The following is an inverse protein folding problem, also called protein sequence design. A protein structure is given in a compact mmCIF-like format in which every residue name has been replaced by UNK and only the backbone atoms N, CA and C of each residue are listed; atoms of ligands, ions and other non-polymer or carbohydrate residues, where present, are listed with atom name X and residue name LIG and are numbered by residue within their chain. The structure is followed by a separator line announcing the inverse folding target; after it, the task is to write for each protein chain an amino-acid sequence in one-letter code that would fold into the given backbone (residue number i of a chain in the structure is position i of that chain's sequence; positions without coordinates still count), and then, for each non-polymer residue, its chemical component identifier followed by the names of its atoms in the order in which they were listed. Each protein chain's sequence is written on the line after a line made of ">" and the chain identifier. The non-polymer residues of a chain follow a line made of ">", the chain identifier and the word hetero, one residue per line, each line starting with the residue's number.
data_IF_670581886149
#
_entry.id   IF_670581886149
#
_cell.length_a   1.000
_cell.length_b   1.000
_cell.length_c   1.000
_cell.angle_alpha   90.00
_cell.angle_beta   90.00
_cell.angle_gamma   90.00
#
_symmetry.space_group_name_H-M   'P 1'
#
loop_
_entity.id
_entity.type
_entity.pdbx_description
1 polymer ?
#
# COMPACT_ATOMS: atom_id res chain seq x y z
N UNK A 1 0.82 -1.79 -31.68
CA UNK A 1 0.60 -0.65 -31.50
C UNK A 1 1.39 0.29 -32.67
N UNK A 2 0.30 0.99 -33.73
CA UNK A 2 0.86 1.72 -34.48
C UNK A 2 1.99 3.15 -33.32
N UNK A 3 3.22 3.08 -33.63
CA UNK A 3 4.11 4.30 -32.94
C UNK A 3 2.98 5.19 -33.66
N UNK A 4 2.48 5.66 -32.58
CA UNK A 4 1.15 6.60 -32.59
C UNK A 4 1.79 7.74 -33.11
N UNK A 5 0.61 8.45 -34.21
CA UNK A 5 0.72 9.33 -35.17
C UNK A 5 1.29 10.74 -34.24
N UNK A 6 2.74 11.32 -34.29
CA UNK A 6 2.55 12.00 -33.39
C UNK A 6 1.91 13.55 -33.11
N UNK A 7 1.49 13.59 -34.24
CA UNK A 7 -0.14 15.23 -34.76
C UNK A 7 -0.96 14.39 -33.92
N UNK A 8 -1.42 13.22 -33.62
CA UNK A 8 -2.50 12.89 -32.65
C UNK A 8 -2.48 13.08 -31.51
N UNK A 9 -1.13 12.59 -30.86
CA UNK A 9 -0.66 12.84 -29.44
C UNK A 9 -0.56 14.44 -29.48
N UNK A 10 0.16 14.97 -30.07
CA UNK A 10 -0.24 16.74 -29.40
C UNK A 10 -1.47 16.84 -29.51
N UNK A 11 -2.42 17.16 -30.35
CA UNK A 11 -3.61 17.46 -30.96
C UNK A 11 -4.59 16.84 -29.43
N UNK A 12 -4.34 16.21 -28.78
CA UNK A 12 -5.23 15.13 -27.84
C UNK A 12 -4.61 15.42 -26.65
N UNK A 13 -3.20 15.91 -26.48
CA UNK A 13 -2.39 16.72 -25.20
C UNK A 13 -2.78 18.08 -25.06
N UNK A 14 -2.77 19.04 -26.19
CA UNK A 14 -3.31 20.09 -26.23
C UNK A 14 -4.28 20.46 -26.88
N UNK A 15 -5.26 19.44 -26.42
CA UNK A 15 -7.21 19.89 -26.47
C UNK A 15 -6.92 20.86 -24.91
N UNK A 16 -7.50 22.06 -25.42
CA UNK A 16 -7.98 23.25 -24.47
C UNK A 16 -8.74 23.15 -23.35
N UNK A 17 -9.65 21.93 -23.20
CA UNK A 17 -10.63 21.47 -22.52
C UNK A 17 -9.45 20.69 -21.52
N UNK A 18 -8.63 20.10 -21.92
CA UNK A 18 -7.80 18.84 -21.37
C UNK A 18 -6.36 19.60 -20.55
N UNK A 19 -6.16 20.77 -20.95
CA UNK A 19 -4.97 21.29 -20.33
C UNK A 19 -5.58 22.37 -19.35
N UNK A 20 -6.96 23.20 -19.75
CA UNK A 20 -7.43 23.40 -18.62
C UNK A 20 -7.56 22.88 -17.45
N UNK A 21 -8.11 21.76 -17.75
CA UNK A 21 -8.63 20.61 -16.59
C UNK A 21 -6.95 20.05 -15.93
N UNK A 22 -5.94 20.07 -16.70
CA UNK A 22 -4.64 19.51 -15.89
C UNK A 22 -3.99 21.04 -15.15
N UNK A 23 -4.44 21.76 -15.66
CA UNK A 23 -3.60 23.39 -14.89
C UNK A 23 -5.07 23.35 -13.92
N UNK A 24 -5.95 23.17 -13.78
CA UNK A 24 -7.45 23.64 -12.79
C UNK A 24 -7.02 22.66 -11.95
N UNK A 25 -6.44 21.28 -11.98
CA UNK A 25 -7.17 19.84 -11.18
C UNK A 25 -6.03 19.39 -11.06
N UNK A 26 -4.87 19.03 -11.44
CA UNK A 26 -3.67 18.13 -11.77
C UNK A 26 -2.56 18.22 -11.77
N UNK A 27 -1.94 19.86 -10.48
CA UNK A 27 -0.86 20.40 -10.54
C UNK A 27 -1.32 20.20 -8.74
N UNK A 28 -0.55 19.70 -8.44
CA UNK A 28 -0.28 19.47 -6.96
C UNK A 28 1.04 20.64 -6.34
N UNK A 29 1.01 21.07 -5.17
CA UNK A 29 2.32 21.86 -4.93
C UNK A 29 2.70 21.30 -3.27
N UNK A 30 3.61 20.81 -3.21
CA UNK A 30 4.22 19.66 -2.16
C UNK A 30 5.43 20.54 -1.28
N UNK A 31 5.42 19.95 -0.55
CA UNK A 31 6.83 20.91 0.55
C UNK A 31 7.43 19.07 0.43
N UNK A 32 8.74 19.70 0.06
CA UNK A 32 10.20 18.84 0.44
C UNK A 32 10.92 19.45 0.24
N UNK A 33 11.84 19.19 1.19
CA UNK A 33 12.90 19.41 1.77
C UNK A 33 13.22 21.08 2.50
N UNK A 34 12.21 21.46 3.05
CA UNK A 34 11.63 23.20 2.76
C UNK A 34 11.42 24.30 1.96
N UNK A 35 11.49 23.08 0.74
CA UNK A 35 10.56 23.96 -0.38
C UNK A 35 9.33 23.52 -1.27
N UNK A 36 8.92 24.26 -1.54
CA UNK A 36 7.38 24.19 -2.36
C UNK A 36 7.48 23.91 -3.32
N UNK A 37 7.53 22.40 -3.69
CA UNK A 37 7.93 21.86 -5.19
C UNK A 37 6.47 22.01 -5.89
N UNK A 38 6.61 22.02 -7.62
CA UNK A 38 5.01 21.98 -8.14
C UNK A 38 5.52 19.84 -8.67
N UNK A 39 4.68 19.59 -8.58
CA UNK A 39 4.37 18.22 -9.23
C UNK A 39 2.74 18.42 -10.06
N UNK A 40 3.38 17.86 -11.38
CA UNK A 40 2.06 17.14 -12.30
C UNK A 40 1.40 15.91 -12.60
N UNK A 41 0.72 15.33 -12.22
CA UNK A 41 0.24 14.23 -12.15
C UNK A 41 0.55 13.44 -13.34
N UNK A 42 0.88 12.54 -13.53
CA UNK A 42 1.14 11.73 -14.71
C UNK A 42 -0.56 11.10 -15.08
N UNK A 43 -0.34 10.57 -16.39
CA UNK A 43 -1.88 10.07 -16.96
C UNK A 43 -2.12 8.57 -15.95
N UNK A 44 -1.39 7.52 -15.74
CA UNK A 44 -1.97 6.70 -14.85
C UNK A 44 -2.03 7.26 -13.24
N UNK A 45 -2.03 8.40 -12.99
CA UNK A 45 -2.82 9.21 -11.53
C UNK A 45 -4.03 10.06 -12.14
N UNK A 46 -3.80 10.61 -12.90
CA UNK A 46 -4.88 11.38 -13.36
C UNK A 46 -6.41 10.53 -13.24
N UNK A 47 -6.07 9.20 -14.05
CA UNK A 47 -6.85 8.41 -14.90
C UNK A 47 -8.05 7.30 -13.05
N UNK A 48 -6.54 7.01 -12.46
CA UNK A 48 -6.81 6.68 -10.91
C UNK A 48 -7.51 7.33 -10.36
N UNK A 49 -7.20 9.01 -9.86
CA UNK A 49 -8.07 10.18 -9.31
C UNK A 49 -9.47 10.37 -9.77
N UNK A 50 -9.76 10.43 -11.34
CA UNK A 50 -10.60 10.30 -11.62
C UNK A 50 -12.24 8.74 -11.43
N UNK A 51 -11.28 7.85 -11.87
CA UNK A 51 -12.08 6.93 -11.00
C UNK A 51 -12.42 6.46 -9.73
N UNK A 52 -11.08 6.89 -8.60
CA UNK A 52 -11.71 7.06 -7.23
C UNK A 52 -12.93 7.83 -7.34
N UNK A 53 -12.97 8.75 -7.76
CA UNK A 53 -13.58 10.38 -7.57
C UNK A 53 -14.97 9.68 -7.80
N UNK A 54 -15.02 9.56 -9.23
CA UNK A 54 -16.36 8.62 -9.64
C UNK A 54 -16.74 7.59 -8.91
N UNK A 55 -15.89 6.40 -8.26
CA UNK A 55 -16.13 5.28 -7.27
C UNK A 55 -16.94 5.97 -5.99
N UNK A 56 -16.11 7.24 -5.73
CA UNK A 56 -16.58 7.36 -4.11
C UNK A 56 -18.02 8.17 -4.20
N UNK A 57 -18.87 8.20 -5.76
CA UNK A 57 -19.99 9.25 -5.72
C UNK A 57 -20.79 8.11 -6.01
N UNK A 58 -20.42 6.63 -6.39
CA UNK A 58 -21.56 5.89 -6.77
C UNK A 58 -21.95 5.46 -5.69
N UNK A 59 -23.49 5.05 -5.62
CA UNK A 59 -24.70 4.74 -4.59
C UNK A 59 -24.74 3.38 -4.83
N UNK A 60 -24.27 2.81 -5.70
CA UNK A 60 -24.21 1.23 -6.04
C UNK A 60 -23.25 0.47 -5.94
N UNK A 61 -21.81 1.07 -5.96
CA UNK A 61 -20.89 0.34 -5.42
C UNK A 61 -19.41 1.13 -4.57
N UNK A 62 -19.73 0.20 -3.21
CA UNK A 62 -18.84 0.91 -2.33
C UNK A 62 -17.19 0.46 -1.97
N UNK A 63 -16.78 -0.22 -3.01
CA UNK A 63 -15.33 -0.83 -2.82
C UNK A 63 -14.20 -0.32 -4.02
N UNK A 64 -13.52 -0.16 -3.52
CA UNK A 64 -12.50 0.20 -5.49
C UNK A 64 -11.13 -0.27 -4.71
N UNK A 65 -10.55 -1.18 -5.66
CA UNK A 65 -9.55 -1.33 -5.69
C UNK A 65 -8.40 -0.73 -6.57
N UNK A 66 -7.23 0.40 -6.32
CA UNK A 66 -6.15 0.95 -7.12
C UNK A 66 -5.22 0.36 -7.01
N UNK A 67 -4.28 -0.60 -7.59
CA UNK A 67 -3.22 -1.35 -7.99
C UNK A 67 -2.16 -0.67 -8.72
N UNK A 68 -1.47 0.15 -8.04
CA UNK A 68 -0.64 0.86 -8.52
C UNK A 68 0.74 0.39 -8.11
N UNK A 69 1.94 -0.09 -9.05
CA UNK A 69 3.14 -0.95 -8.48
C UNK A 69 3.48 0.84 -7.53
N UNK A 70 4.86 0.02 -7.31
CA UNK A 70 5.79 0.61 -5.65
C UNK A 70 6.54 1.97 -6.60
N UNK A 71 6.40 2.85 -5.89
CA UNK A 71 7.02 4.18 -7.08
C UNK A 71 6.36 4.70 -7.91
N UNK A 72 4.98 4.69 -8.19
CA UNK A 72 4.25 5.11 -9.04
C UNK A 72 3.06 6.36 -8.40
N UNK A 73 3.52 6.69 -7.27
CA UNK A 73 3.31 8.01 -6.63
C UNK A 73 2.20 8.20 -5.86
N UNK A 74 1.58 6.85 -5.38
CA UNK A 74 -0.25 6.71 -4.81
C UNK A 74 -0.09 7.83 -4.24
N UNK A 75 0.55 8.05 -3.05
CA UNK A 75 0.52 9.26 -1.92
C UNK A 75 0.15 10.29 -2.85
N UNK A 76 0.23 11.01 -4.28
CA UNK A 76 -0.12 12.17 -4.69
C UNK A 76 -1.72 12.18 -5.64
N UNK A 77 -1.69 10.47 -6.19
CA UNK A 77 -3.19 10.35 -6.45
C UNK A 77 -4.05 10.09 -5.44
N UNK A 78 -4.02 9.35 -3.94
CA UNK A 78 -4.89 9.75 -2.82
C UNK A 78 -5.14 11.16 -2.36
N UNK A 79 -3.60 11.84 -2.21
CA UNK A 79 -4.18 13.66 -1.86
C UNK A 79 -4.80 14.33 -3.12
N UNK A 80 -4.77 14.14 -4.06
CA UNK A 80 -5.16 14.20 -4.94
C UNK A 80 -7.33 14.17 -5.23
N UNK A 81 -7.27 12.73 -5.36
CA UNK A 81 -8.48 12.08 -4.97
C UNK A 81 -8.99 12.54 -3.43
N UNK A 82 -8.85 13.39 -2.49
CA UNK A 82 -8.63 14.06 -1.55
C UNK A 82 -9.66 15.17 -1.71
N UNK A 83 -8.73 16.01 -2.32
CA UNK A 83 -8.96 17.60 -2.62
C UNK A 83 -10.13 17.25 -3.13
N UNK A 84 -10.40 16.29 -4.62
CA UNK A 84 -11.25 16.40 -5.46
C UNK A 84 -12.48 16.46 -4.77
N UNK A 85 -12.67 15.43 -4.41
CA UNK A 85 -13.57 14.77 -3.59
C UNK A 85 -14.24 15.48 -2.12
N UNK A 86 -13.34 15.84 -1.63
CA UNK A 86 -13.75 17.11 -0.76
C UNK A 86 -14.67 18.59 -1.37
N UNK A 87 -13.72 18.70 -2.34
CA UNK A 87 -14.22 19.95 -3.02
C UNK A 87 -15.79 19.87 -4.33
N UNK A 88 -15.57 18.77 -4.23
CA UNK A 88 -16.88 18.10 -5.17
C UNK A 88 -18.72 18.68 -4.09
N UNK A 89 -19.45 19.03 -4.72
CA UNK A 89 -20.79 19.04 -3.73
C UNK A 89 -21.50 18.33 -3.66
N UNK A 90 -21.24 17.20 -4.89
CA UNK A 90 -22.22 16.17 -5.08
C UNK A 90 -21.84 15.10 -3.64
N UNK A 91 -20.48 15.35 -3.39
CA UNK A 91 -20.21 14.47 -1.94
C UNK A 91 -20.69 14.87 -0.80
N UNK A 92 -21.62 16.18 -0.39
CA UNK A 92 -22.05 16.84 0.13
C UNK A 92 -21.54 16.85 1.80
N UNK A 93 -20.61 17.78 1.52
CA UNK A 93 -19.56 17.78 3.30
C UNK A 93 -19.20 16.48 3.95
N UNK A 94 -18.11 16.02 2.97
CA UNK A 94 -18.00 14.70 3.08
C UNK A 94 -16.68 14.73 4.80
N UNK A 95 -16.66 13.33 5.25
CA UNK A 95 -15.48 12.96 5.76
C UNK A 95 -15.03 12.12 5.14
N UNK A 96 -13.47 12.22 5.32
CA UNK A 96 -12.57 11.64 4.04
C UNK A 96 -11.33 11.33 5.25
N UNK A 97 -11.18 9.77 5.14
CA UNK A 97 -10.45 9.11 6.30
C UNK A 97 -9.46 8.39 5.31
N UNK A 98 -7.99 9.21 5.57
CA UNK A 98 -6.89 8.28 5.30
C UNK A 98 -6.53 7.76 6.21
N UNK A 99 -6.16 6.47 5.67
CA UNK A 99 -5.38 5.19 6.78
C UNK A 99 -3.97 5.18 5.38
N UNK A 100 -2.93 5.56 6.70
CA UNK A 100 -1.42 5.27 6.33
C UNK A 100 -0.82 4.19 7.13
N UNK A 101 -0.12 3.37 6.57
CA UNK A 101 1.05 2.56 7.18
C UNK A 101 1.94 2.54 7.68
N UNK A 102 2.46 3.84 7.82
CA UNK A 102 3.75 4.34 8.57
C UNK A 102 3.61 6.03 9.72
N UNK A 103 3.57 6.06 10.39
CA UNK A 103 3.85 7.55 11.69
C UNK A 103 4.95 8.45 10.70
N UNK A 104 5.57 8.20 9.92
CA UNK A 104 6.59 8.87 9.76
C UNK A 104 5.81 9.82 8.50
N UNK A 105 5.18 9.25 7.74
CA UNK A 105 4.49 9.72 6.74
C UNK A 105 3.12 10.36 6.92
N UNK A 106 2.27 10.66 8.22
CA UNK A 106 1.44 11.60 8.72
C UNK A 106 1.26 12.79 8.62
N UNK A 107 3.06 12.97 9.25
CA UNK A 107 3.27 14.44 9.17
C UNK A 107 3.29 14.99 8.10
N UNK A 108 4.15 14.50 7.53
CA UNK A 108 4.21 15.08 6.47
C UNK A 108 2.73 15.16 4.57
N UNK A 109 1.88 13.59 4.98
CA UNK A 109 0.76 14.18 4.29
C UNK A 109 -0.19 14.70 5.04
N UNK A 110 -0.06 15.84 6.21
CA UNK A 110 -0.80 16.28 6.95
C UNK A 110 -0.40 17.89 6.42
N UNK A 111 0.73 18.31 6.36
CA UNK A 111 1.76 19.12 5.75
C UNK A 111 1.24 19.54 4.11
N UNK A 112 1.28 18.38 3.20
CA UNK A 112 0.89 18.55 1.99
C UNK A 112 -0.38 18.68 2.07
N UNK A 113 -1.63 18.09 2.73
CA UNK A 113 -2.53 18.57 2.57
C UNK A 113 -3.35 19.81 2.80
N UNK A 114 -2.84 20.17 3.51
CA UNK A 114 -2.91 21.78 4.32
C UNK A 114 -2.04 22.79 3.06
N UNK A 115 -1.04 22.56 2.59
CA UNK A 115 -0.50 23.22 1.52
C UNK A 115 -1.20 23.62 0.10
N UNK A 116 -2.31 22.46 -0.05
CA UNK A 116 -3.09 22.38 -0.71
C UNK A 116 -4.48 23.73 -0.59
N UNK A 117 -4.44 23.92 0.47
CA UNK A 117 -5.76 24.60 1.32
C UNK A 117 -6.41 23.77 1.83
N UNK A 118 -6.56 22.76 1.99
CA UNK A 118 -7.32 22.08 3.03
C UNK A 118 -6.81 22.24 4.53
N UNK A 119 -7.93 22.88 5.01
CA UNK A 119 -7.62 23.59 6.41
C UNK A 119 -8.50 22.46 7.45
N UNK A 120 -8.80 22.10 6.94
CA UNK A 120 -10.39 21.08 8.11
C UNK A 120 -9.71 19.51 8.10
N UNK A 121 -8.51 19.22 8.31
CA UNK A 121 -7.28 17.99 8.54
C UNK A 121 -6.96 18.12 10.24
N UNK A 122 -7.83 16.79 10.65
CA UNK A 122 -7.37 16.61 11.78
C UNK A 122 -6.81 15.03 11.81
N UNK A 123 -5.68 14.76 12.85
CA UNK A 123 -5.00 13.31 13.06
C UNK A 123 -5.24 12.86 14.33
N UNK A 124 -6.42 11.78 14.29
CA UNK A 124 -6.47 11.03 14.92
C UNK A 124 -5.74 9.78 15.49
N UNK A 125 -4.73 10.46 16.28
CA UNK A 125 -3.52 9.90 17.07
C UNK A 125 -3.81 8.70 18.22
N UNK A 126 -5.36 8.76 18.36
CA UNK A 126 -5.65 7.74 19.10
C UNK A 126 -7.05 7.58 19.19
N UNK A 127 -7.34 6.15 19.54
CA UNK A 127 -8.85 5.07 19.29
C UNK A 127 -9.83 6.35 19.83
N UNK A 128 -9.48 7.04 20.89
CA UNK A 128 -10.82 8.22 21.42
C UNK A 128 -11.00 9.09 20.56
N UNK A 129 -10.00 9.41 20.09
CA UNK A 129 -9.80 10.97 19.06
C UNK A 129 -10.87 10.35 17.84
N UNK A 130 -10.60 9.36 17.08
CA UNK A 130 -11.62 8.68 16.02
C UNK A 130 -12.86 8.36 16.21
N UNK A 131 -12.78 8.12 17.40
CA UNK A 131 -14.29 7.86 17.97
C UNK A 131 -15.39 8.77 18.11
N UNK A 132 -14.44 9.67 18.57
CA UNK A 132 -15.27 11.24 18.72
C UNK A 132 -15.41 11.85 17.57
N UNK A 133 -14.58 12.19 16.67
CA UNK A 133 -14.95 12.47 15.49
C UNK A 133 -15.42 12.13 14.69
N UNK A 134 -15.59 10.59 14.32
CA UNK A 134 -17.23 9.54 13.92
C UNK A 134 -18.16 10.44 14.66
N UNK A 135 -18.24 10.37 15.79
CA UNK A 135 -19.59 10.31 16.49
C UNK A 135 -19.91 12.05 16.42
N UNK A 136 -19.32 12.90 16.57
CA UNK A 136 -19.50 14.19 16.33
C UNK A 136 -20.08 14.71 14.77
N UNK A 137 -19.86 13.77 14.08
CA UNK A 137 -20.33 14.17 12.85
C UNK A 137 -19.04 14.95 11.92
N UNK A 138 -18.08 14.87 12.56
CA UNK A 138 -17.24 15.52 12.14
C UNK A 138 -16.71 15.97 10.24
N UNK A 139 -16.39 16.41 9.76
CA UNK A 139 -16.51 17.26 8.27
C UNK A 139 -15.06 17.78 7.56
N UNK A 140 -14.67 16.78 7.20
CA UNK A 140 -13.28 17.19 6.89
C UNK A 140 -12.16 15.59 6.48
N UNK A 141 -10.99 16.41 6.62
CA UNK A 141 -10.12 14.96 6.51
C UNK A 141 -9.93 14.33 7.94
N UNK A 142 -9.70 13.29 7.85
CA UNK A 142 -9.10 12.39 9.39
C UNK A 142 -7.85 11.62 8.98
N UNK A 143 -6.91 12.05 9.25
CA UNK A 143 -5.31 11.49 8.79
C UNK A 143 -5.45 10.33 10.39
N UNK A 144 -5.12 8.78 10.01
CA UNK A 144 -5.10 7.62 10.79
C UNK A 144 -4.47 7.05 10.67
N UNK A 145 -4.37 5.77 11.11
CA UNK A 145 -3.60 4.19 11.29
C UNK A 145 -4.76 3.48 11.47
N UNK A 146 -4.61 2.13 11.08
CA UNK A 146 -5.70 0.75 11.14
C UNK A 146 -6.02 0.36 12.08
N UNK A 147 -4.86 0.64 13.31
CA UNK A 147 -5.06 0.57 14.59
C UNK A 147 -5.86 0.98 15.09
N UNK A 148 -6.49 2.20 14.84
CA UNK A 148 -7.65 3.14 15.94
C UNK A 148 -8.62 2.92 15.51
N UNK A 149 -8.57 1.69 15.03
CA UNK A 149 -10.18 1.11 14.56
C UNK A 149 -10.55 -0.21 15.53
N UNK A 150 -9.28 -0.55 16.51
CA UNK A 150 -9.45 -1.68 16.95
C UNK A 150 -10.48 -1.35 18.20
N UNK A 151 -10.85 -2.80 18.40
CA UNK A 151 -12.39 -2.76 19.95
C UNK A 151 -13.27 -1.37 19.13
N UNK A 152 -13.58 -0.60 17.81
CA UNK A 152 -14.50 0.29 17.76
C UNK A 152 -15.88 -0.09 17.65
N UNK A 153 -16.61 0.29 18.08
CA UNK A 153 -18.10 0.41 18.42
C UNK A 153 -18.72 0.04 17.05
N UNK A 154 -19.37 -0.65 16.77
CA UNK A 154 -20.36 -1.27 15.56
C UNK A 154 -21.19 0.13 15.24
N UNK A 155 -21.85 0.42 14.04
CA UNK A 155 -22.50 1.18 13.49
C UNK A 155 -22.05 2.80 14.33
N UNK A 156 -21.11 3.00 14.48
CA UNK A 156 -20.75 4.41 15.06
C UNK A 156 -21.21 5.26 14.25
N UNK A 157 -21.46 5.37 12.74
CA UNK A 157 -21.75 6.38 11.74
C UNK A 157 -22.47 5.72 10.62
N UNK A 158 -23.60 5.98 10.58
CA UNK A 158 -24.34 4.87 9.22
C UNK A 158 -24.66 5.87 8.07
N UNK A 159 -23.84 7.23 8.21
CA UNK A 159 -23.52 8.37 7.23
C UNK A 159 -22.81 7.19 5.94
N UNK A 160 -23.27 7.95 4.73
CA UNK A 160 -23.35 7.23 3.63
C UNK A 160 -21.74 8.27 2.66
N UNK A 161 -21.65 9.75 3.06
CA UNK A 161 -20.58 10.34 2.77
C UNK A 161 -19.64 10.23 3.08
N UNK A 162 -19.17 9.30 4.33
CA UNK A 162 -17.69 8.86 4.40
C UNK A 162 -17.10 8.08 3.43
N UNK A 163 -15.89 8.47 3.31
CA UNK A 163 -14.84 7.92 2.10
C UNK A 163 -13.96 7.49 3.13
N UNK A 164 -13.33 6.53 2.98
CA UNK A 164 -12.03 5.90 3.53
C UNK A 164 -11.11 5.44 2.54
N UNK A 165 -10.03 5.76 2.37
CA UNK A 165 -8.55 6.03 1.33
C UNK A 165 -7.85 5.19 2.14
N UNK A 166 -7.26 4.25 1.85
CA UNK A 166 -6.48 3.11 2.70
C UNK A 166 -4.99 3.02 1.69
N UNK A 167 -3.95 3.15 2.16
CA UNK A 167 -2.92 3.19 1.60
C UNK A 167 -1.65 1.92 2.24
N UNK A 168 -0.96 1.09 1.05
CA UNK A 168 -1.14 -0.21 1.25
C UNK A 168 -2.17 -1.60 1.74
N UNK A 169 -2.86 -0.96 1.40
CA UNK A 169 -4.36 -1.73 1.65
C UNK A 169 -4.08 -3.27 2.09
N UNK A 170 -3.24 -3.97 1.11
CA UNK A 170 -2.84 -5.45 1.31
C UNK A 170 -2.60 -5.58 3.10
N UNK A 171 -1.88 -4.33 3.60
CA UNK A 171 -1.34 -4.90 5.04
C UNK A 171 -3.21 -4.56 6.15
N UNK A 172 -3.93 -3.90 5.14
CA UNK A 172 -4.93 -3.74 6.66
C UNK A 172 -6.24 -4.91 6.30
N UNK A 173 -6.04 -6.05 5.16
CA UNK A 173 -6.88 -6.61 4.79
C UNK A 173 -6.09 -8.04 5.98
N UNK A 174 -5.35 -8.24 6.50
CA UNK A 174 -4.81 -8.73 7.65
C UNK A 174 -5.13 -8.52 8.86
N UNK A 175 -5.76 -9.67 9.18
CA UNK A 175 -6.64 -9.93 10.69
C UNK A 175 -7.93 -8.74 11.07
N UNK A 176 -7.97 -8.77 12.19
CA UNK A 176 -9.65 -8.31 12.61
C UNK A 176 -9.33 -6.76 12.85
N UNK A 177 -8.93 -5.95 12.36
CA UNK A 177 -9.03 -4.36 11.90
C UNK A 177 -9.97 -4.12 10.99
N UNK A 178 -9.14 -4.43 9.69
CA UNK A 178 -10.41 -4.06 8.61
C UNK A 178 -12.08 -4.42 8.70
N UNK A 179 -11.86 -5.94 9.65
CA UNK A 179 -13.65 -5.78 9.91
C UNK A 179 -14.00 -4.38 11.12
N UNK A 180 -13.27 -4.37 12.11
CA UNK A 180 -13.23 -3.33 12.78
C UNK A 180 -14.09 -1.82 12.30
N UNK A 181 -12.96 -1.50 10.93
CA UNK A 181 -13.27 -0.31 10.15
C UNK A 181 -14.81 -0.38 9.54
N UNK A 182 -14.86 -1.45 8.79
CA UNK A 182 -16.43 -1.54 7.94
C UNK A 182 -17.72 -1.99 9.23
N UNK A 183 -17.12 -2.82 10.44
CA UNK A 183 -18.34 -2.35 11.24
C UNK A 183 -18.64 -1.39 11.57
N UNK A 184 -17.34 -0.04 12.17
CA UNK A 184 -17.85 0.56 12.48
C UNK A 184 -18.68 1.80 11.57
N UNK A 185 -18.75 1.50 10.24
CA UNK A 185 -18.82 2.90 8.79
C UNK A 185 -19.37 2.09 8.27
N UNK A 186 -20.39 0.93 8.09
CA UNK A 186 -20.88 0.20 7.73
C UNK A 186 -21.07 0.66 5.84
N UNK A 187 -21.88 1.99 6.21
CA UNK A 187 -22.49 2.54 4.66
C UNK A 187 -21.17 3.31 3.79
N UNK A 188 -20.00 3.67 4.37
CA UNK A 188 -19.10 4.25 4.64
C UNK A 188 -17.77 3.41 2.37
N UNK A 189 -17.88 4.13 1.31
CA UNK A 189 -17.03 3.80 0.90
C UNK A 189 -15.59 3.32 0.98
N UNK A 190 -14.91 1.98 0.11
CA UNK A 190 -13.74 2.04 0.98
C UNK A 190 -12.77 1.84 -0.13
N UNK A 191 -11.79 2.77 -0.29
CA UNK A 191 -10.98 2.44 -1.59
C UNK A 191 -9.53 2.05 -1.03
N UNK A 192 -8.89 1.27 -1.26
CA UNK A 192 -7.51 0.78 -1.27
C UNK A 192 -6.40 0.68 -2.30
N UNK A 193 -5.31 1.38 -2.00
CA UNK A 193 -4.25 1.40 -2.34
C UNK A 193 -3.22 0.53 -2.43
N UNK A 194 -2.35 -0.18 -3.44
CA UNK A 194 -1.40 -1.04 -3.05
C UNK A 194 -0.39 -1.33 -4.37
N UNK A 195 0.46 -1.34 -3.86
CA UNK A 195 1.27 -2.15 -5.57
C UNK A 195 1.71 -3.84 -5.60
N UNK A 196 1.30 -4.61 -3.87
CA UNK A 196 1.19 -5.93 -4.00
C UNK A 196 0.16 -6.47 -3.22
N UNK A 197 -1.03 -6.52 -4.21
CA UNK A 197 -2.35 -6.88 -3.81
C UNK A 197 -1.74 -8.33 -3.28
N UNK A 198 -2.81 -9.43 -2.15
CA UNK A 198 -2.41 -10.68 -1.57
C UNK A 198 -3.96 -10.90 -2.06
N UNK A 199 -3.60 -12.54 -2.67
CA UNK A 199 -5.16 -12.89 -3.25
C UNK A 199 -5.85 -14.08 -2.24
N UNK A 200 -4.85 -14.83 -1.36
CA UNK A 200 -5.16 -15.19 0.23
C UNK A 200 -4.47 -14.90 1.30
N UNK A 201 -5.02 -14.87 2.54
CA UNK A 201 -4.47 -14.90 3.76
C UNK A 201 -4.85 -15.74 4.47
N UNK A 202 -3.59 -16.42 5.19
CA UNK A 202 -4.22 -17.36 5.95
C UNK A 202 -5.20 -16.92 7.41
N UNK A 203 -5.02 -15.94 7.24
CA UNK A 203 -6.42 -15.09 8.47
C UNK A 203 -7.12 -13.71 7.81
N UNK A 204 -7.56 -13.99 6.43
CA UNK A 204 -8.44 -13.00 5.88
C UNK A 204 -8.83 -13.00 4.57
N UNK A 205 -9.53 -12.20 3.85
CA UNK A 205 -10.20 -12.39 2.74
C UNK A 205 -9.66 -11.80 1.78
N UNK A 206 -8.06 -11.46 1.56
CA UNK A 206 -6.90 -11.13 0.67
C UNK A 206 -7.79 -9.41 0.19
N UNK A 207 -7.19 -8.69 -0.33
CA UNK A 207 -6.84 -7.13 -0.70
C UNK A 207 -8.36 -7.32 -2.00
N UNK A 208 -8.11 -8.33 -2.83
CA UNK A 208 -9.07 -8.17 -4.26
C UNK A 208 -10.79 -8.72 -3.76
N UNK A 209 -10.59 -9.65 -2.90
CA UNK A 209 -12.25 -9.90 -2.11
C UNK A 209 -12.70 -8.86 -1.25
N UNK A 210 -11.87 -7.66 -0.82
CA UNK A 210 -11.65 -6.88 0.13
C UNK A 210 -12.73 -5.92 -0.38
N UNK A 211 -11.42 -5.33 -1.27
CA UNK A 211 -11.64 -3.94 -1.91
C UNK A 211 -12.02 -4.07 -3.48
N UNK A 212 -11.71 -4.83 -4.31
CA UNK A 212 -12.15 -5.06 -5.73
C UNK A 212 -13.33 -6.26 -5.91
N UNK A 213 -14.42 -5.87 -5.05
CA UNK A 213 -15.39 -7.16 -5.17
C UNK A 213 -16.74 -6.27 -6.19
N UNK A 214 -16.60 -4.75 -6.21
CA UNK A 214 -17.01 -4.23 -6.72
C UNK A 214 -17.14 -4.25 -8.65
N UNK A 215 -15.81 -5.03 -8.54
CA UNK A 215 -15.15 -4.69 -9.98
C UNK A 215 -15.13 -5.76 -10.77
N UNK A 216 -15.64 -6.13 -11.72
CA UNK A 216 -15.46 -7.51 -12.28
C UNK A 216 -14.09 -7.78 -12.63
N UNK A 217 -12.71 -7.20 -12.78
CA UNK A 217 -11.26 -7.49 -12.70
C UNK A 217 -10.69 -8.00 -11.35
N UNK A 218 -11.65 -7.42 -10.55
CA UNK A 218 -11.19 -7.08 -8.86
C UNK A 218 -10.45 -6.17 -8.90
N UNK A 219 -10.30 -5.44 -9.78
CA UNK A 219 -9.73 -3.79 -9.22
C UNK A 219 -10.68 -2.74 -10.40
N UNK A 220 -10.56 -1.39 -9.42
CA UNK A 220 -10.95 -0.08 -9.97
C UNK A 220 -9.80 0.31 -10.88
N UNK A 221 -8.75 0.42 -10.63
CA UNK A 221 -7.57 0.55 -11.56
C UNK A 221 -6.59 0.03 -11.72
N UNK A 222 -5.75 0.03 -12.77
CA UNK A 222 -4.53 -0.98 -12.53
C UNK A 222 -3.40 -0.23 -13.49
N UNK A 223 -2.03 -0.05 -12.55
CA UNK A 223 -0.66 0.38 -13.35
C UNK A 223 0.27 -0.64 -12.91
N UNK A 224 0.69 -1.32 -13.58
CA UNK A 224 1.66 -2.61 -13.14
C UNK A 224 3.32 -2.15 -13.47
N UNK A 225 3.75 -3.06 -13.09
CA UNK A 225 5.76 -2.68 -12.88
C UNK A 225 6.24 -2.83 -14.12
N UNK A 226 5.22 -3.47 -15.32
CA UNK A 226 5.58 -3.79 -16.57
C UNK A 226 5.28 -2.26 -17.38
N UNK A 227 4.02 -1.57 -16.98
CA UNK A 227 3.54 -0.68 -17.41
C UNK A 227 4.26 0.82 -16.92
N UNK A 228 5.06 0.87 -15.98
CA UNK A 228 6.36 1.79 -15.31
C UNK A 228 7.44 1.41 -15.88
N UNK A 229 8.20 0.49 -16.03
CA UNK A 229 9.14 -0.01 -16.85
C UNK A 229 9.29 0.85 -18.23
N UNK A 230 8.05 0.55 -18.80
CA UNK A 230 7.45 0.80 -20.18
C UNK A 230 7.70 2.68 -19.95
N UNK A 231 7.25 3.12 -19.13
CA UNK A 231 7.27 4.42 -19.30
C UNK A 231 8.32 5.44 -18.45
N UNK A 232 9.20 4.21 -18.25
CA UNK A 232 10.69 4.58 -17.78
C UNK A 232 10.56 4.80 -16.40
N UNK A 233 9.59 5.25 -15.63
CA UNK A 233 9.63 5.31 -14.10
C UNK A 233 10.04 4.43 -13.14
N UNK A 234 10.07 3.22 -13.60
CA UNK A 234 10.76 1.98 -12.62
C UNK A 234 11.55 1.39 -13.41
N UNK A 235 12.70 1.22 -13.11
CA UNK A 235 13.98 0.21 -13.43
C UNK A 235 13.62 -1.09 -13.61
N UNK A 236 14.15 -2.02 -14.55
CA UNK A 236 13.84 -3.28 -13.90
C UNK A 236 15.04 -3.92 -13.35
N UNK A 237 14.45 -4.90 -12.32
CA UNK A 237 15.16 -5.34 -11.71
C UNK A 237 15.96 -6.59 -12.22
N UNK A 238 17.41 -6.98 -12.25
CA UNK A 238 17.92 -8.43 -12.86
C UNK A 238 18.76 -9.44 -11.87
N UNK A 239 17.89 -10.36 -11.56
CA UNK A 239 18.25 -10.89 -10.90
C UNK A 239 19.46 -12.35 -10.89
N UNK A 240 20.63 -12.09 -10.45
CA UNK A 240 21.53 -13.44 -10.41
C UNK A 240 21.38 -14.30 -8.90
N UNK A 241 21.67 -15.48 -9.42
CA UNK A 241 21.19 -16.41 -8.62
C UNK A 241 23.26 -16.33 -7.61
N UNK A 242 22.56 -16.10 -6.66
CA UNK A 242 24.43 -16.12 -5.68
C UNK A 242 24.82 -17.54 -6.13
N UNK A 243 26.13 -18.29 -6.24
CA UNK A 243 27.33 -19.20 -6.28
C UNK A 243 26.43 -20.24 -5.11
N UNK A 244 26.24 -21.42 -5.45
CA UNK A 244 26.15 -22.16 -4.67
C UNK A 244 26.95 -22.94 -3.51
N UNK A 245 28.13 -22.02 -3.51
CA UNK A 245 28.90 -21.81 -2.17
C UNK A 245 28.54 -21.62 -1.04
N UNK A 246 27.01 -20.87 -1.02
CA UNK A 246 26.16 -20.43 0.33
C UNK A 246 24.97 -21.63 0.52
N UNK A 247 25.45 -22.61 -0.21
CA UNK A 247 24.63 -23.80 0.41
C UNK A 247 25.34 -24.50 1.71
N UNK A 248 24.59 -24.74 2.90
CA UNK A 248 24.81 -25.34 4.02
C UNK A 248 25.53 -27.03 3.58
N UNK A 249 26.72 -27.18 3.75
CA UNK A 249 27.04 -28.30 3.69
C UNK A 249 26.46 -29.24 4.52
N UNK A 250 26.02 -30.56 4.27
CA UNK A 250 25.02 -31.62 4.60
C UNK A 250 25.94 -31.99 6.49
N UNK A 251 27.19 -32.48 5.85
CA UNK A 251 28.19 -32.55 7.20
C UNK A 251 27.82 -31.65 8.51
N UNK A 252 27.72 -30.30 8.18
CA UNK A 252 27.29 -29.27 9.02
C UNK A 252 25.71 -29.54 9.77
N UNK A 253 24.59 -29.70 9.01
CA UNK A 253 23.62 -30.39 8.90
C UNK A 253 23.33 -31.59 10.12
N UNK A 254 24.64 -32.34 10.25
CA UNK A 254 24.43 -33.53 10.70
C UNK A 254 24.75 -33.16 11.99
N UNK A 255 26.21 -32.39 11.90
CA UNK A 255 26.99 -31.86 13.60
C UNK A 255 25.75 -31.45 14.05
N UNK A 256 24.97 -30.08 13.83
CA UNK A 256 23.88 -29.66 14.47
C UNK A 256 22.97 -30.29 14.94
N UNK A 257 22.55 -31.28 13.78
CA UNK A 257 21.48 -32.06 14.53
C UNK A 257 21.86 -32.96 15.51
N UNK A 258 22.91 -33.40 15.30
CA UNK A 258 23.67 -34.78 16.29
C UNK A 258 23.78 -33.95 17.75
N UNK A 259 24.24 -32.55 17.54
CA UNK A 259 24.68 -31.68 18.83
C UNK A 259 23.40 -31.02 19.98
N UNK A 260 22.21 -31.11 19.12
CA UNK A 260 20.83 -30.91 19.85
C UNK A 260 20.67 -32.05 21.09
N UNK A 261 20.79 -31.40 22.64
CA UNK A 261 20.88 -32.02 23.47
C UNK A 261 19.36 -33.12 23.51
N UNK A 262 19.01 -32.57 22.81
CA UNK A 262 17.25 -33.32 22.52
C UNK A 262 17.48 -34.45 21.83
N UNK A 263 18.46 -34.74 20.71
CA UNK A 263 18.14 -35.84 19.93
C UNK A 263 19.17 -36.78 20.98
N UNK A 264 19.77 -36.66 21.90
CA UNK A 264 20.92 -37.79 22.55
C UNK A 264 20.18 -38.15 23.72
N UNK A 265 19.86 -39.78 23.11
CA UNK A 265 19.03 -40.69 23.97
C UNK A 265 18.09 -41.21 23.12
N UNK A 266 17.65 -40.59 22.37
CA UNK A 266 15.90 -40.71 21.32
C UNK A 266 16.41 -42.02 20.73
N UNK A 267 15.60 -43.10 20.90
CA UNK A 267 15.22 -43.91 20.09
C UNK A 267 14.15 -44.45 19.16
N UNK A 268 12.99 -43.59 19.49
CA UNK A 268 11.93 -43.55 19.12
C UNK A 268 11.98 -42.71 17.75
N UNK A 269 11.90 -43.26 16.85
CA UNK A 269 11.37 -42.42 15.00
C UNK A 269 10.48 -41.40 14.62
N UNK A 270 9.09 -41.46 15.51
CA UNK A 270 8.39 -39.93 15.52
C UNK A 270 8.74 -39.22 16.43
N UNK A 271 9.70 -39.54 17.47
CA UNK A 271 10.06 -38.44 18.39
C UNK A 271 11.50 -37.62 17.82
N UNK A 272 12.11 -38.67 17.07
CA UNK A 272 13.34 -37.82 16.59
C UNK A 272 12.96 -37.02 14.77
N UNK A 273 11.79 -37.57 13.91
CA UNK A 273 11.32 -36.43 12.74
C UNK A 273 10.38 -35.56 13.70
N UNK A 274 10.22 -35.44 14.77
CA UNK A 274 9.39 -33.98 15.82
C UNK A 274 10.98 -33.13 15.93
N UNK A 275 11.52 -33.76 16.88
CA UNK A 275 13.10 -32.88 16.72
C UNK A 275 13.95 -32.39 15.22
N UNK A 276 13.53 -33.48 14.45
CA UNK A 276 14.22 -32.82 13.23
C UNK A 276 13.55 -31.83 12.57
N UNK A 277 12.01 -32.37 12.51
CA UNK A 277 10.88 -30.79 11.69
C UNK A 277 11.24 -29.50 12.75
N UNK A 278 11.64 -29.71 14.30
CA UNK A 278 11.94 -28.07 14.74
C UNK A 278 13.21 -27.85 14.26
N UNK A 279 14.38 -28.54 14.34
CA UNK A 279 15.76 -28.48 13.81
C UNK A 279 15.79 -27.53 12.63
N UNK A 280 15.26 -28.31 11.03
CA UNK A 280 14.91 -27.66 10.37
C UNK A 280 13.82 -26.56 10.44
N UNK A 281 13.74 -25.71 11.30
CA UNK A 281 13.08 -24.61 10.89
C UNK A 281 14.33 -23.57 10.25
N UNK A 282 13.78 -22.91 8.80
CA UNK A 282 14.82 -22.45 8.00
C UNK A 282 15.19 -21.22 8.69
N UNK A 283 14.88 -20.59 9.56
CA UNK A 283 15.41 -19.77 10.70
C UNK A 283 16.54 -20.21 11.41
N UNK A 284 16.41 -21.48 12.18
CA UNK A 284 18.10 -21.31 12.51
C UNK A 284 19.42 -21.97 11.33
N UNK A 285 19.10 -22.12 10.24
CA UNK A 285 20.11 -22.74 9.48
C UNK A 285 20.65 -21.03 8.55
N UNK A 286 19.11 -19.96 8.67
CA UNK A 286 19.89 -18.57 8.26
C UNK A 286 20.57 -17.91 9.42
N UNK A 287 20.95 -18.43 10.40
CA UNK A 287 21.87 -17.71 11.60
C UNK A 287 22.69 -18.18 11.60
N UNK A 288 23.68 -19.31 10.93
CA UNK A 288 24.52 -19.62 11.19
C UNK A 288 25.38 -18.62 10.78
N UNK A 289 26.81 -18.73 11.57
CA UNK A 289 27.80 -17.75 11.35
C UNK A 289 28.26 -17.65 10.43
N UNK A 290 29.11 -19.02 10.01
CA UNK A 290 29.73 -19.63 8.35
C UNK A 290 28.99 -18.54 6.93
N UNK A 291 27.64 -19.02 7.38
CA UNK A 291 26.63 -18.60 6.26
C UNK A 291 26.58 -16.90 6.36
N UNK A 292 26.85 -16.13 7.34
CA UNK A 292 26.17 -15.10 7.12
C UNK A 292 28.22 -14.31 7.19
N UNK A 293 28.96 -15.06 7.14
CA UNK A 293 30.21 -14.16 6.98
C UNK A 293 30.59 -14.69 5.16
N UNK A 294 29.81 -15.61 4.61
CA UNK A 294 30.14 -16.08 3.10
C UNK A 294 29.37 -15.07 2.63
N UNK A 295 28.22 -14.80 2.84
CA UNK A 295 26.84 -13.80 2.50
C UNK A 295 27.52 -12.70 2.40
N UNK A 296 28.51 -12.04 3.81
CA UNK A 296 28.74 -11.03 3.60
C UNK A 296 30.14 -10.56 2.84
N UNK A 297 30.71 -11.75 2.64
CA UNK A 297 32.10 -11.74 1.68
C UNK A 297 31.25 -11.38 0.40
N UNK A 298 30.14 -12.38 -0.07
CA UNK A 298 29.68 -11.86 -1.52
C UNK A 298 29.37 -10.56 -1.82
N UNK A 299 28.48 -10.35 -1.00
CA UNK A 299 27.97 -9.05 -1.00
C UNK A 299 28.60 -7.93 -0.59
N UNK A 300 29.65 -7.63 -0.09
CA UNK A 300 31.07 -6.83 -0.29
C UNK A 300 31.87 -6.79 -1.24
N UNK A 301 32.02 -8.08 -2.16
CA UNK A 301 33.09 -8.34 -2.98
C UNK A 301 32.10 -8.08 -4.31
N UNK A 302 31.16 -8.33 -4.53
CA UNK A 302 29.50 -7.66 -5.54
C UNK A 302 29.70 -6.32 -5.52
N UNK A 303 29.69 -5.62 -4.39
CA UNK A 303 29.54 -4.33 -4.28
C UNK A 303 30.85 -3.88 -5.36
N UNK A 304 32.25 -3.93 -4.56
CA UNK A 304 33.12 -3.21 -5.12
C UNK A 304 33.47 -3.90 -6.84
N UNK A 305 32.67 -5.05 -6.95
CA UNK A 305 32.92 -5.53 -8.25
C UNK A 305 32.00 -4.51 -9.46
N UNK A 306 31.14 -4.21 -9.01
CA UNK A 306 30.01 -3.83 -10.50
C UNK A 306 28.97 -2.39 -9.64
N UNK A 307 29.73 -2.19 -8.58
CA UNK A 307 28.62 -0.57 -7.68
C UNK A 307 29.92 0.16 -7.73
N UNK A 308 30.93 0.01 -7.43
CA UNK A 308 31.61 1.06 -7.12
C UNK A 308 33.03 1.47 -8.19
#
# INVERSE_FOLDING_TARGET
>A
EEVGNLESKIKTFFAIDRILTYIKSYIVFAEKDEELNKYILRQHQVEAVEKVVQRALDDAKKRGLVWHTQGSGKTFTIIKASELLFKNPLADKPTIILIIDRNELEDQLIRNLKSLGMENVEHADKIVTMRDLLKDDYRGLIVSMIHKFNEMPKDISNRKNIYVLVDEAHRTTQGDLGNYLMAAIPNATLIGFTGTPIDKTVYGKGTFKTFGVDDPKGYLDKYSISDSITDGTTLPLYYSLAPNDLLVPEETLEKEFLSLAEAQGISDIEELNKILERALVTKNFLKGKDRIDKIAHFVANHYKTYVE
#
